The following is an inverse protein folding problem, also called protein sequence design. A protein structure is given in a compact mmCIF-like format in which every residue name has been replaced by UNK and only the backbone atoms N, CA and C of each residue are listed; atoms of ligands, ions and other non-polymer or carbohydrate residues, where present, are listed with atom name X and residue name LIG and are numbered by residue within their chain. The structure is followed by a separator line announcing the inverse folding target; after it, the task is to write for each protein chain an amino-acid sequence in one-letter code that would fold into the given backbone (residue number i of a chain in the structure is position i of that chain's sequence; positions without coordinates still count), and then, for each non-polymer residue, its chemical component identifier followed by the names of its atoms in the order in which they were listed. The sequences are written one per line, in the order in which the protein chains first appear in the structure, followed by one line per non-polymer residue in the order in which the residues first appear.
data_IF_469065689485
#
_entry.id   IF_469065689485
#
_cell.length_a   1.000
_cell.length_b   1.000
_cell.length_c   1.000
_cell.angle_alpha   90.00
_cell.angle_beta   90.00
_cell.angle_gamma   90.00
#
_symmetry.space_group_name_H-M   'P 1'
#
loop_
_entity.id
_entity.type
_entity.pdbx_description
1 polymer ?
#
# COMPACT_ATOMS: atom_id res chain seq x y z
N UNK A 1 18.13 2.52 13.92
CA UNK A 1 17.24 3.79 13.63
C UNK A 1 16.19 3.80 14.80
N UNK A 2 15.58 5.04 15.08
CA UNK A 2 14.59 5.13 15.73
C UNK A 2 12.80 4.52 15.07
N UNK A 3 11.43 4.28 15.42
CA UNK A 3 11.00 3.77 14.86
C UNK A 3 10.04 5.36 14.16
N UNK A 4 9.71 5.00 12.83
CA UNK A 4 8.99 6.52 12.39
C UNK A 4 8.20 6.84 12.98
N UNK A 5 7.71 8.00 13.48
CA UNK A 5 6.62 8.53 14.20
C UNK A 5 5.99 9.32 13.44
N UNK A 6 4.75 9.22 13.90
CA UNK A 6 3.79 10.51 13.50
C UNK A 6 4.18 11.88 13.80
N UNK A 7 3.97 13.06 13.39
CA UNK A 7 4.13 14.78 13.65
C UNK A 7 3.55 14.78 14.93
N UNK A 8 4.14 15.51 16.25
CA UNK A 8 3.27 16.09 17.37
C UNK A 8 1.69 16.88 16.99
N UNK A 9 2.09 17.33 15.93
CA UNK A 9 1.20 18.27 15.80
C UNK A 9 0.86 17.73 13.88
N UNK A 10 -0.10 16.82 13.74
CA UNK A 10 -0.11 16.59 12.12
C UNK A 10 -1.18 17.73 11.44
N UNK A 11 -0.69 17.52 9.83
CA UNK A 11 -1.42 18.62 9.05
C UNK A 11 -3.06 17.69 8.77
N UNK A 12 -3.64 17.97 8.63
CA UNK A 12 -5.01 17.26 8.50
C UNK A 12 -4.89 16.81 6.58
N UNK A 13 -5.44 15.58 6.17
CA UNK A 13 -5.23 15.46 4.83
C UNK A 13 -6.25 16.64 4.33
N UNK A 14 -5.86 17.08 2.85
CA UNK A 14 -7.31 17.73 2.37
C UNK A 14 -7.89 16.69 1.42
N UNK A 15 -9.29 17.41 1.82
CA UNK A 15 -10.57 17.11 1.66
C UNK A 15 -10.17 16.19 0.06
N UNK A 16 -10.23 15.21 -0.34
CA UNK A 16 -10.20 14.12 -1.35
C UNK A 16 -10.87 14.31 -2.36
N UNK A 17 -10.22 14.57 -3.72
CA UNK A 17 -10.89 14.80 -4.46
C UNK A 17 -11.03 13.26 -5.10
N UNK A 18 -12.92 13.23 -5.75
CA UNK A 18 -13.06 12.23 -6.14
C UNK A 18 -12.27 11.03 -7.00
N UNK A 19 -11.27 11.71 -8.15
CA UNK A 19 -10.51 11.14 -8.64
C UNK A 19 -9.30 10.51 -8.24
N UNK A 20 -8.80 10.61 -7.19
CA UNK A 20 -7.72 10.10 -6.40
C UNK A 20 -6.72 11.29 -5.60
N UNK A 21 -5.64 11.04 -5.55
CA UNK A 21 -4.58 12.24 -4.86
C UNK A 21 -3.61 12.21 -6.41
N UNK A 22 -2.93 13.24 -6.31
CA UNK A 22 -2.03 13.58 -7.05
C UNK A 22 -0.52 13.17 -6.18
N UNK A 23 0.52 13.11 -6.92
CA UNK A 23 1.80 12.51 -6.16
C UNK A 23 2.69 13.20 -7.14
N UNK A 24 3.86 14.08 -5.90
CA UNK A 24 4.53 14.48 -6.83
C UNK A 24 6.26 14.20 -5.52
N UNK A 25 7.10 13.46 -5.85
CA UNK A 25 8.33 13.65 -5.50
C UNK A 25 9.50 14.66 -6.23
N UNK A 26 9.72 14.69 -5.33
CA UNK A 26 11.33 15.67 -5.43
C UNK A 26 12.60 15.23 -4.86
N UNK A 27 13.69 15.49 -5.71
CA UNK A 27 15.05 15.14 -5.43
C UNK A 27 15.01 13.96 -4.71
N UNK A 28 14.46 12.45 -4.64
CA UNK A 28 14.69 11.78 -3.63
C UNK A 28 15.85 11.68 -3.63
N UNK A 29 16.58 10.85 -2.29
CA UNK A 29 17.85 10.50 -2.35
C UNK A 29 17.56 9.56 -0.68
N UNK A 30 17.85 8.57 -1.06
CA UNK A 30 18.04 7.52 0.08
C UNK A 30 18.81 6.16 0.37
N UNK A 31 19.50 6.33 1.23
CA UNK A 31 20.15 4.71 1.64
C UNK A 31 19.60 4.24 2.49
N UNK A 32 19.50 2.78 2.82
CA UNK A 32 19.07 2.02 4.19
C UNK A 32 20.27 1.93 5.46
N UNK A 33 20.01 1.91 6.32
CA UNK A 33 20.49 1.95 7.67
C UNK A 33 21.55 1.05 7.28
N UNK A 34 21.12 -0.26 6.79
CA UNK A 34 21.90 -1.55 6.93
C UNK A 34 22.89 -1.69 5.88
N UNK A 35 22.85 -0.62 4.95
CA UNK A 35 23.69 -0.25 4.03
C UNK A 35 24.02 1.19 3.54
N UNK A 36 25.04 1.97 4.51
CA UNK A 36 24.92 3.26 4.56
C UNK A 36 25.54 3.56 3.23
N UNK A 37 26.75 2.79 2.14
CA UNK A 37 27.70 3.47 1.67
C UNK A 37 27.08 3.17 0.48
N UNK A 38 25.74 2.26 0.27
CA UNK A 38 24.71 2.41 -0.89
C UNK A 38 23.92 2.84 -1.39
N UNK A 39 23.54 4.12 -1.94
CA UNK A 39 22.43 4.47 -2.68
C UNK A 39 21.32 3.43 -3.19
N UNK A 40 20.08 3.64 -2.60
CA UNK A 40 18.89 3.06 -2.69
C UNK A 40 18.56 3.35 -4.14
N UNK A 41 18.02 4.50 -3.52
CA UNK A 41 17.59 6.18 -4.71
C UNK A 41 18.70 7.39 -4.86
N UNK A 42 18.86 7.56 -5.94
CA UNK A 42 19.34 9.32 -6.23
C UNK A 42 18.72 9.79 -6.91
N UNK A 43 18.31 11.30 -6.40
CA UNK A 43 17.78 12.23 -7.06
C UNK A 43 16.51 12.07 -7.95
N UNK A 44 15.56 10.72 -7.78
CA UNK A 44 14.63 10.56 -7.95
C UNK A 44 13.27 12.04 -7.80
N UNK A 45 13.17 11.96 -9.48
CA UNK A 45 12.08 13.21 -9.25
C UNK A 45 10.24 12.28 -10.23
N UNK A 46 9.69 12.97 -9.93
CA UNK A 46 8.54 12.78 -10.92
C UNK A 46 7.08 13.43 -10.49
N UNK A 47 6.15 13.55 -11.28
CA UNK A 47 4.97 13.67 -10.83
C UNK A 47 3.89 13.10 -11.45
N UNK A 48 2.82 12.55 -10.89
CA UNK A 48 1.66 11.62 -10.87
C UNK A 48 0.44 12.72 -10.38
N UNK A 49 0.06 12.62 -11.96
CA UNK A 49 -1.57 13.26 -11.87
C UNK A 49 -2.72 12.31 -11.02
N UNK A 50 -3.44 12.75 -10.31
CA UNK A 50 -4.89 12.47 -9.74
C UNK A 50 -5.65 11.66 -11.42
N UNK A 51 -6.19 9.68 -10.78
CA UNK A 51 -6.17 8.97 -11.93
C UNK A 51 -5.83 8.74 -12.42
N UNK A 52 -4.23 8.97 -12.84
CA UNK A 52 -3.02 8.32 -13.80
C UNK A 52 -2.63 6.85 -12.94
N UNK A 53 -2.66 6.02 -13.79
CA UNK A 53 -1.58 4.73 -13.97
C UNK A 53 -0.17 5.24 -14.57
N UNK A 54 1.06 4.85 -13.93
CA UNK A 54 2.15 4.17 -14.48
C UNK A 54 2.91 3.41 -13.74
N UNK A 55 3.72 3.11 -14.68
CA UNK A 55 4.54 2.23 -14.92
C UNK A 55 6.32 2.28 -14.30
N UNK A 56 6.58 1.73 -12.91
CA UNK A 56 7.89 1.88 -12.91
C UNK A 56 8.91 0.50 -13.63
N UNK A 57 9.65 1.03 -13.84
CA UNK A 57 10.46 0.07 -14.63
C UNK A 57 11.69 0.26 -14.34
N UNK A 58 12.56 -1.13 -14.49
CA UNK A 58 13.80 -1.02 -13.93
C UNK A 58 14.55 -2.36 -13.87
N UNK A 59 16.03 -2.38 -13.48
CA UNK A 59 16.41 -4.01 -12.91
C UNK A 59 16.26 -4.22 -11.81
N UNK A 60 16.72 -5.71 -11.69
CA UNK A 60 16.52 -5.68 -9.84
C UNK A 60 17.05 -5.14 -9.44
N UNK A 61 17.06 -4.72 -8.32
CA UNK A 61 17.90 -3.19 -7.56
C UNK A 61 17.65 -2.25 -7.98
N UNK A 62 17.22 -1.76 -8.94
CA UNK A 62 16.78 -0.07 -9.15
C UNK A 62 16.63 0.98 -8.28
N UNK A 63 15.87 0.55 -6.96
CA UNK A 63 15.03 1.13 -5.72
C UNK A 63 13.66 0.92 -6.02
N UNK A 64 13.07 0.16 -7.05
CA UNK A 64 11.71 0.34 -6.89
C UNK A 64 10.71 0.14 -6.04
N UNK A 65 10.98 -1.40 -5.44
CA UNK A 65 10.94 -1.15 -3.91
C UNK A 65 10.95 -0.40 -2.88
N UNK A 66 12.43 0.20 -2.65
CA UNK A 66 12.53 1.40 -2.02
C UNK A 66 11.57 2.80 -1.75
N UNK A 67 11.25 2.99 -3.45
CA UNK A 67 10.10 4.14 -3.75
C UNK A 67 8.82 4.00 -2.69
N UNK A 68 8.41 2.41 -2.99
CA UNK A 68 7.32 2.44 -2.21
C UNK A 68 7.33 1.94 -0.54
N UNK A 69 8.27 1.51 -0.08
CA UNK A 69 8.56 2.10 1.54
C UNK A 69 8.37 3.23 1.83
N UNK A 70 9.26 4.28 1.01
CA UNK A 70 9.35 5.51 1.31
C UNK A 70 7.44 5.83 1.18
N UNK A 71 7.20 6.09 0.43
CA UNK A 71 5.54 6.17 0.38
C UNK A 71 5.16 5.83 1.01
N UNK A 72 4.82 5.05 1.72
CA UNK A 72 4.52 4.10 3.26
C UNK A 72 5.03 5.02 4.49
N UNK A 73 6.17 5.40 4.42
CA UNK A 73 6.88 6.03 5.27
C UNK A 73 7.21 4.91 6.57
N UNK A 74 8.08 4.04 5.86
CA UNK A 74 8.73 2.86 6.76
C UNK A 74 10.38 3.67 6.52
N UNK A 75 10.34 4.17 6.15
CA UNK A 75 11.68 5.33 6.07
C UNK A 75 10.79 6.82 5.67
N UNK A 76 12.03 7.76 6.26
CA UNK A 76 12.25 8.90 5.62
C UNK A 76 13.21 9.41 4.91
N UNK A 77 13.62 9.91 3.80
CA UNK A 77 14.48 10.31 2.82
C UNK A 77 15.49 10.79 3.36
N UNK A 78 16.91 10.92 2.68
CA UNK A 78 17.68 11.93 3.35
C UNK A 78 17.63 12.87 2.94
N UNK A 79 17.36 13.34 1.62
CA UNK A 79 17.09 14.15 0.74
C UNK A 79 15.91 14.50 -0.08
N UNK A 80 15.49 15.62 -0.43
CA UNK A 80 14.00 15.56 -1.39
C UNK A 80 13.09 15.26 -0.56
N UNK A 81 11.71 15.30 -1.10
CA UNK A 81 10.46 15.04 -0.30
C UNK A 81 9.29 14.20 -1.10
N UNK A 82 8.32 14.14 -0.53
CA UNK A 82 7.02 13.03 -1.25
C UNK A 82 6.26 13.87 -0.99
N UNK A 83 4.89 14.53 -1.73
CA UNK A 83 4.40 15.25 -1.56
C UNK A 83 3.01 14.58 -2.21
N UNK A 84 2.01 14.75 -1.20
CA UNK A 84 0.67 14.33 -1.51
C UNK A 84 -0.82 15.15 -1.46
N UNK A 85 -1.11 15.36 -2.68
CA UNK A 85 -2.28 16.67 -2.82
C UNK A 85 -1.63 18.24 -2.58
N UNK A 86 0.17 18.08 -2.67
CA UNK A 86 0.91 18.92 -2.07
C UNK A 86 0.98 19.30 -0.82
N UNK A 87 0.85 18.25 0.00
CA UNK A 87 1.39 18.13 1.52
C UNK A 87 2.43 16.90 1.68
N UNK A 88 3.66 17.29 2.19
CA UNK A 88 4.69 16.56 2.77
C UNK A 88 3.93 15.62 3.50
N UNK A 89 4.49 14.41 2.89
CA UNK A 89 3.83 12.97 3.99
C UNK A 89 4.58 12.86 5.49
N UNK A 90 5.94 13.99 5.47
CA UNK A 90 6.03 13.62 6.79
C UNK A 90 5.37 14.49 7.77
N UNK A 91 4.86 14.90 7.20
CA UNK A 91 3.59 16.30 7.94
C UNK A 91 2.36 15.70 8.55
N UNK A 92 1.86 14.46 7.79
CA UNK A 92 0.73 13.60 7.97
C UNK A 92 0.93 12.66 8.95
N UNK A 93 -0.35 12.27 9.88
CA UNK A 93 -0.89 11.11 10.64
C UNK A 93 -0.04 10.08 10.10
N UNK A 94 0.77 8.88 10.56
CA UNK A 94 0.90 7.85 9.87
C UNK A 94 0.35 7.30 9.66
N UNK A 95 -1.08 7.10 10.13
CA UNK A 95 -2.44 6.15 10.41
C UNK A 95 -3.21 7.09 8.90
N UNK A 96 -3.55 8.28 8.91
CA UNK A 96 -4.20 8.56 7.36
C UNK A 96 -3.27 8.67 6.23
N UNK A 97 -1.90 8.92 6.57
CA UNK A 97 -1.40 8.21 5.04
C UNK A 97 -1.53 7.02 4.97
N UNK A 98 -1.25 5.81 5.63
CA UNK A 98 -1.00 4.79 4.98
C UNK A 98 -2.99 4.57 4.81
N UNK A 99 -3.90 4.62 5.34
CA UNK A 99 -5.25 4.48 5.34
C UNK A 99 -5.33 5.22 4.00
N UNK A 100 -4.56 6.22 3.24
CA UNK A 100 -4.61 6.57 1.54
C UNK A 100 -4.37 5.35 0.63
N UNK A 101 -3.27 4.47 0.62
CA UNK A 101 -2.47 3.62 -0.51
C UNK A 101 -3.03 1.97 0.13
N UNK A 102 -3.40 1.62 -0.83
CA UNK A 102 -3.85 0.24 -0.68
C UNK A 102 -2.53 -0.20 -1.88
N UNK A 103 -2.15 -1.58 -1.08
CA UNK A 103 -1.28 -2.32 -1.88
C UNK A 103 -1.46 -3.70 -2.09
N UNK A 104 -0.64 -4.42 -3.45
CA UNK A 104 -1.02 -5.28 -3.44
C UNK A 104 0.48 -5.65 -4.15
N UNK A 105 1.14 -6.58 -2.86
CA UNK A 105 2.50 -7.19 -2.86
C UNK A 105 2.27 -8.32 -3.49
N UNK A 106 3.32 -8.83 -4.26
CA UNK A 106 4.30 -9.93 -5.04
C UNK A 106 3.85 -11.12 -4.08
N UNK A 107 3.96 -11.19 -3.18
CA UNK A 107 4.16 -12.21 -1.93
C UNK A 107 2.76 -11.43 -0.75
N UNK A 108 1.35 -11.96 -1.36
CA UNK A 108 0.59 -11.95 -0.28
C UNK A 108 0.20 -12.94 0.90
N UNK A 109 0.04 -12.21 1.78
CA UNK A 109 -0.39 -13.03 3.22
C UNK A 109 -1.83 -13.13 3.18
N UNK A 110 -2.27 -14.51 3.41
CA UNK A 110 -3.69 -14.87 3.95
C UNK A 110 -3.45 -15.27 5.19
N UNK A 111 -4.47 -14.56 5.94
CA UNK A 111 -4.46 -15.13 7.46
C UNK A 111 -5.42 -16.23 7.54
N UNK A 112 -4.92 -16.98 8.38
CA UNK A 112 -5.84 -18.25 9.21
C UNK A 112 -6.94 -17.91 9.38
N UNK A 113 -7.70 -17.37 8.74
CA UNK A 113 -9.39 -17.00 9.21
C UNK A 113 -10.21 -17.41 7.85
N UNK A 114 -11.33 -17.22 7.77
CA UNK A 114 -12.13 -17.15 6.29
C UNK A 114 -12.42 -16.62 5.69
N UNK A 115 -12.40 -16.61 4.14
CA UNK A 115 -12.38 -15.57 3.14
C UNK A 115 -12.98 -14.45 3.46
N UNK A 116 -14.06 -14.42 3.56
CA UNK A 116 -15.21 -13.05 4.30
C UNK A 116 -14.27 -12.21 5.25
N UNK A 117 -13.67 -12.55 6.16
CA UNK A 117 -12.60 -12.04 7.53
C UNK A 117 -10.94 -11.57 6.32
N UNK A 118 -10.80 -12.06 5.35
CA UNK A 118 -9.03 -12.03 5.23
C UNK A 118 -9.71 -10.60 4.21
N UNK A 119 -10.95 -10.39 3.33
CA UNK A 119 -10.99 -9.41 2.58
C UNK A 119 -11.26 -7.97 3.59
N UNK A 120 -12.01 -8.80 4.73
CA UNK A 120 -12.78 -7.32 5.41
C UNK A 120 -11.29 -6.59 6.08
N UNK A 121 -10.20 -7.43 6.60
CA UNK A 121 -9.25 -7.04 7.18
C UNK A 121 -8.34 -5.58 6.65
N UNK A 122 -8.62 -4.96 5.20
CA UNK A 122 -8.52 -4.06 4.54
C UNK A 122 -9.29 -2.85 5.53
N UNK A 123 -10.57 -2.76 5.99
CA UNK A 123 -11.34 -1.87 6.52
C UNK A 123 -12.17 -3.05 7.62
N UNK A 124 -11.76 -3.33 8.64
CA UNK A 124 -12.36 -4.19 9.51
C UNK A 124 -14.25 -3.69 10.08
N UNK A 125 -14.49 -2.54 9.81
CA UNK A 125 -15.82 -1.77 9.79
C UNK A 125 -16.57 -2.11 8.85
N UNK A 126 -16.19 -2.89 7.57
CA UNK A 126 -16.71 -2.78 6.48
C UNK A 126 -18.31 -4.22 6.91
N UNK A 127 -19.45 -3.60 5.79
CA UNK A 127 -20.37 -4.61 6.19
C UNK A 127 -19.88 -5.81 5.48
N UNK A 128 -20.90 -6.91 4.98
CA UNK A 128 -20.52 -8.07 4.18
C UNK A 128 -20.95 -7.78 3.28
N UNK A 129 -21.71 -7.08 2.58
CA UNK A 129 -22.50 -6.63 1.29
C UNK A 129 -21.27 -5.76 0.96
N UNK A 130 -20.81 -5.16 1.54
CA UNK A 130 -19.19 -3.92 1.26
C UNK A 130 -17.77 -5.06 0.72
N UNK A 131 -17.94 -5.95 1.44
CA UNK A 131 -16.83 -6.99 1.55
C UNK A 131 -17.35 -7.77 0.35
N UNK A 132 -18.00 -8.35 -0.32
CA UNK A 132 -18.92 -9.08 -1.26
C UNK A 132 -18.88 -7.83 -2.45
N UNK A 133 -19.01 -6.87 -2.54
CA UNK A 133 -18.62 -5.60 -3.73
C UNK A 133 -17.30 -5.46 -3.71
N UNK A 134 -16.57 -5.22 -2.68
CA UNK A 134 -15.07 -5.52 -3.05
C UNK A 134 -14.36 -6.76 -3.83
N UNK A 135 -15.19 -8.01 -3.10
CA UNK A 135 -14.42 -9.10 -3.79
C UNK A 135 -15.15 -9.26 -5.98
N UNK A 136 -16.07 -8.51 -5.69
CA UNK A 136 -16.55 -8.70 -7.32
C UNK A 136 -15.35 -7.42 -8.03
N UNK A 137 -15.51 -6.49 -7.27
CA UNK A 137 -14.36 -5.59 -7.87
C UNK A 137 -12.98 -5.82 -8.52
N UNK A 138 -12.54 -6.96 -7.71
CA UNK A 138 -11.34 -7.56 -7.70
C UNK A 138 -11.34 -9.07 -8.22
N UNK A 139 -12.54 -9.34 -8.93
CA UNK A 139 -12.75 -10.39 -9.68
C UNK A 139 -12.35 -11.67 -8.87
N UNK A 140 -12.66 -11.47 -7.29
CA UNK A 140 -12.55 -12.74 -6.82
C UNK A 140 -13.73 -13.49 -6.47
N UNK A 141 -14.59 -12.84 -6.59
CA UNK A 141 -16.27 -13.10 -6.27
C UNK A 141 -16.48 -14.50 -6.44
N UNK A 142 -16.32 -14.97 -8.07
CA UNK A 142 -16.86 -15.94 -8.56
C UNK A 142 -15.80 -17.38 -7.98
N UNK A 143 -14.77 -17.01 -7.64
CA UNK A 143 -13.87 -18.62 -6.92
C UNK A 143 -14.16 -18.41 -6.06
N UNK A 144 -14.22 -17.24 -4.81
CA UNK A 144 -14.75 -17.06 -3.52
C UNK A 144 -16.17 -18.06 -3.32
N UNK A 145 -17.50 -17.87 -4.44
CA UNK A 145 -18.58 -19.11 -4.53
C UNK A 145 -18.68 -20.26 -5.02
N UNK A 146 -17.21 -20.71 -5.45
CA UNK A 146 -16.61 -21.83 -5.34
C UNK A 146 -16.18 -22.94 -4.73
N UNK A 147 -15.53 -21.87 -3.61
CA UNK A 147 -15.18 -22.51 -2.22
C UNK A 147 -16.04 -23.58 -1.80
N UNK A 148 -15.88 -24.31 -0.91
CA UNK A 148 -16.81 -25.29 -0.02
C UNK A 148 -17.81 -24.52 0.38
N UNK A 149 -17.39 -23.57 1.16
CA UNK A 149 -18.45 -22.90 2.13
C UNK A 149 -18.72 -21.41 2.02
N UNK A 150 -18.14 -21.14 0.29
CA UNK A 150 -18.00 -19.65 -0.25
C UNK A 150 -17.22 -18.86 0.68
N UNK A 151 -17.84 -17.74 1.13
CA UNK A 151 -16.88 -16.38 1.84
C UNK A 151 -16.45 -16.98 3.83
N UNK A 152 -17.22 -18.33 3.85
CA UNK A 152 -17.26 -18.99 4.92
C UNK A 152 -16.06 -19.59 5.27
N UNK A 153 -15.55 -20.14 4.17
CA UNK A 153 -14.10 -20.99 3.86
C UNK A 153 -13.12 -20.64 4.69
N UNK A 154 -12.52 -21.56 5.38
CA UNK A 154 -11.51 -21.37 5.93
C UNK A 154 -10.64 -21.19 5.10
N UNK A 155 -9.21 -20.29 5.12
CA UNK A 155 -7.89 -20.21 4.46
C UNK A 155 -6.75 -20.03 5.56
N UNK A 156 -5.40 -20.49 4.19
CA UNK A 156 -4.42 -20.55 5.70
C UNK A 156 -4.23 -22.09 5.15
N UNK A 157 -2.51 -22.35 6.31
CA UNK A 157 -2.38 -23.22 6.23
C UNK A 157 -2.92 -24.55 6.42
N UNK A 158 -4.08 -24.75 7.19
CA UNK A 158 -5.38 -25.32 7.75
C UNK A 158 -6.40 -25.27 7.20
N UNK A 159 -6.71 -24.67 5.94
CA UNK A 159 -7.52 -24.28 5.50
C UNK A 159 -7.65 -24.58 3.33
N UNK A 160 -8.63 -24.01 3.00
CA UNK A 160 -8.68 -24.07 1.31
C UNK A 160 -6.85 -23.63 1.12
N UNK A 161 -6.44 -24.20 0.19
CA UNK A 161 -5.09 -23.35 -0.54
C UNK A 161 -5.64 -23.17 -1.97
N UNK A 162 -4.96 -21.73 -1.45
CA UNK A 162 -5.30 -20.66 -2.34
C UNK A 162 -4.25 -20.64 -3.79
N UNK A 163 -4.55 -20.76 -5.39
CA UNK A 163 -3.24 -20.60 -5.86
C UNK A 163 -2.65 -19.37 -6.14
N UNK A 164 -1.59 -18.90 -6.80
CA UNK A 164 -0.51 -17.76 -6.36
C UNK A 164 -1.70 -16.88 -7.30
N UNK A 165 -2.33 -16.87 -8.16
CA UNK A 165 -3.55 -15.87 -8.99
C UNK A 165 -4.96 -15.88 -8.13
N UNK A 166 -4.96 -16.57 -6.63
CA UNK A 166 -6.03 -16.55 -5.88
C UNK A 166 -5.59 -15.42 -4.57
N UNK A 167 -4.74 -15.52 -4.40
CA UNK A 167 -4.11 -15.17 -3.45
C UNK A 167 -4.18 -13.39 -3.86
#
# INVERSE_FOLDING_TARGET
QSPIRSPEHPIPLPARALNGATLCVEQLAFRYPSRPDTLALSELSMDVAAGDTIAIVGPSGAGKTTLFQLLLRFYDPEHGRILLDGVDIRSLALHDLRNMIGIVPQDTVVFSANAMENIRYGRPQASDDEVIDAAKLAAAHEFIERLPEGYQSFLGERGVRLSGGQR
#
